data_IF_502065779103
#
_entry.id   IF_502065779103
#
_cell.length_a   1.000
_cell.length_b   1.000
_cell.length_c   1.000
_cell.angle_alpha   90.00
_cell.angle_beta   90.00
_cell.angle_gamma   90.00
#
_symmetry.space_group_name_H-M   'P 1'
#
loop_
_entity.id
_entity.type
_entity.pdbx_description
1 polymer ?
#
# COMPACT_ATOMS: atom_id res chain seq x y z
N UNK A 1 -1.64 18.73 6.98
CA UNK A 1 -1.38 17.87 6.89
C UNK A 1 -0.19 16.96 5.85
N UNK A 2 0.82 16.51 6.06
CA UNK A 2 1.85 15.99 5.45
C UNK A 2 1.86 15.21 4.51
N UNK A 3 1.42 15.03 3.21
CA UNK A 3 0.65 14.35 1.64
C UNK A 3 2.59 13.58 1.85
N UNK A 4 2.06 12.34 1.88
CA UNK A 4 2.81 11.55 1.78
C UNK A 4 3.23 11.08 0.23
N UNK A 5 4.87 11.47 -0.44
CA UNK A 5 5.32 11.37 -1.75
C UNK A 5 5.13 9.59 -2.30
N UNK A 6 4.89 9.75 -3.44
CA UNK A 6 4.74 8.65 -4.36
C UNK A 6 5.47 7.39 -3.76
N UNK A 7 7.02 7.96 -3.99
CA UNK A 7 8.32 7.19 -3.44
C UNK A 7 8.18 6.50 -1.73
N UNK A 8 7.40 7.87 -1.09
CA UNK A 8 7.25 7.26 0.68
C UNK A 8 5.87 6.19 0.72
N UNK A 9 4.84 6.09 -0.33
CA UNK A 9 4.12 5.54 -0.30
C UNK A 9 4.27 3.89 -0.80
N UNK A 10 4.77 3.59 -1.68
CA UNK A 10 6.07 2.85 -2.20
C UNK A 10 6.67 1.94 -0.79
N UNK A 11 7.47 2.27 -0.48
CA UNK A 11 8.27 2.28 0.63
C UNK A 11 8.01 1.86 1.71
N UNK A 12 6.53 2.02 2.30
CA UNK A 12 5.60 2.08 3.49
C UNK A 12 4.82 0.93 2.73
N UNK A 13 4.26 0.05 1.73
CA UNK A 13 3.75 -0.67 1.43
C UNK A 13 4.40 -1.79 1.51
N UNK A 14 6.02 -1.67 0.63
CA UNK A 14 6.92 -2.88 1.05
C UNK A 14 7.35 -2.93 2.61
N UNK A 15 7.72 -2.26 3.35
CA UNK A 15 7.81 -2.41 4.70
C UNK A 15 6.88 -3.21 5.40
N UNK A 16 5.14 -2.55 4.76
CA UNK A 16 4.12 -3.33 5.73
C UNK A 16 4.29 -5.08 5.34
N UNK A 17 3.85 -5.30 3.77
CA UNK A 17 4.53 -6.36 3.48
C UNK A 17 5.32 -7.00 4.09
N UNK A 18 6.49 -6.50 4.08
CA UNK A 18 8.00 -7.31 5.13
C UNK A 18 7.47 -7.88 6.89
N UNK A 19 7.02 -6.33 7.38
CA UNK A 19 7.05 -6.57 8.48
C UNK A 19 5.43 -7.11 9.16
N UNK A 20 4.68 -7.52 8.15
CA UNK A 20 3.05 -7.74 8.41
C UNK A 20 2.86 -9.06 8.15
N UNK A 21 2.48 -9.94 9.05
CA UNK A 21 1.87 -11.40 8.59
C UNK A 21 0.63 -11.33 7.92
N UNK A 22 0.77 -11.86 6.54
CA UNK A 22 -0.48 -11.65 5.57
C UNK A 22 -1.27 -12.16 6.05
N UNK A 23 -1.59 -12.92 7.18
CA UNK A 23 -2.46 -13.09 8.81
C UNK A 23 -3.17 -12.20 8.80
N UNK A 24 -2.77 -11.07 8.96
CA UNK A 24 -3.16 -9.39 9.67
C UNK A 24 -3.44 -8.67 8.68
N UNK A 25 -2.83 -8.16 7.21
CA UNK A 25 -3.27 -7.65 6.62
C UNK A 25 -2.98 -8.32 5.28
N UNK A 26 -3.94 -8.01 4.48
CA UNK A 26 -4.23 -8.03 2.97
C UNK A 26 -3.87 -6.61 2.19
N UNK A 27 -3.02 -7.07 1.38
CA UNK A 27 -2.88 -5.38 0.70
C UNK A 27 -2.89 -6.13 -1.18
N UNK A 28 -4.15 -5.84 -1.49
CA UNK A 28 -4.58 -6.14 -2.95
C UNK A 28 -4.98 -4.92 -4.10
N UNK A 29 -4.70 -5.84 -5.15
CA UNK A 29 -5.18 -4.42 -6.60
C UNK A 29 -6.52 -4.80 -6.97
N UNK A 30 -7.67 -4.11 -7.03
CA UNK A 30 -9.08 -4.05 -7.36
C UNK A 30 -9.14 -3.78 -8.33
N UNK A 31 -10.15 -3.91 -9.23
CA UNK A 31 -11.09 -3.21 -10.39
C UNK A 31 -9.74 -3.28 -11.73
N UNK A 32 -9.03 -4.49 -12.66
CA UNK A 32 -8.52 -4.08 -13.60
C UNK A 32 -7.55 -3.05 -13.36
N UNK A 33 -6.40 -3.16 -12.24
CA UNK A 33 -5.71 -2.40 -11.86
C UNK A 33 -6.35 -0.66 -11.43
N UNK A 34 -7.53 -0.70 -11.32
CA UNK A 34 -7.59 0.88 -10.85
C UNK A 34 -7.73 1.24 -9.57
N UNK A 35 -7.07 0.45 -8.51
CA UNK A 35 -6.76 0.89 -6.87
C UNK A 35 -6.00 -0.09 -6.43
N UNK A 36 -5.81 0.51 -5.37
CA UNK A 36 -5.11 -0.89 -3.83
C UNK A 36 -5.84 -0.52 -3.31
N UNK A 37 -6.28 -1.62 -2.51
CA UNK A 37 -6.88 -1.59 -0.91
C UNK A 37 -6.62 -1.86 -0.57
N UNK A 38 -6.47 -2.11 0.99
CA UNK A 38 -6.18 -2.57 2.72
C UNK A 38 -7.26 -3.40 3.36
N UNK A 39 -6.83 -4.29 3.15
CA UNK A 39 -7.84 -5.12 4.39
C UNK A 39 -7.37 -5.51 5.27
N UNK A 40 -7.91 -5.49 6.70
CA UNK A 40 -7.22 -6.21 8.19
C UNK A 40 -7.95 -7.18 8.55
N UNK A 41 -7.52 -8.35 8.68
CA UNK A 41 -7.71 -9.65 9.05
C UNK A 41 -7.86 -9.84 10.82
N UNK A 42 -6.84 -9.80 11.02
CA UNK A 42 -6.90 -9.30 12.58
C UNK A 42 -6.46 -7.61 12.77
N UNK A 43 -7.49 -6.70 13.58
CA UNK A 43 -6.78 -5.53 14.11
C UNK A 43 -5.81 -5.46 14.06
N UNK A 44 -4.45 -5.51 14.42
CA UNK A 44 -3.21 -5.58 15.27
C UNK A 44 -3.77 -4.99 16.61
N UNK A 45 -4.23 -5.52 17.61
CA UNK A 45 -4.56 -4.97 19.30
C UNK A 45 -3.75 -4.20 19.88
N UNK A 46 -2.94 -3.93 19.23
CA UNK A 46 -1.90 -2.74 20.25
C UNK A 46 -2.38 -1.21 20.01
N UNK A 47 -3.76 -1.55 20.80
CA UNK A 47 -4.03 -0.33 21.48
C UNK A 47 -2.44 0.39 22.52
N UNK A 48 -1.69 1.06 21.58
CA UNK A 48 -0.64 1.63 22.07
C UNK A 48 0.74 1.89 21.29
N UNK A 49 0.62 2.94 20.82
CA UNK A 49 1.32 3.82 19.87
C UNK A 49 2.45 3.68 19.14
N UNK A 50 2.60 2.55 18.67
CA UNK A 50 3.24 2.05 17.10
C UNK A 50 2.99 1.47 16.32
N UNK A 51 1.70 0.17 16.38
CA UNK A 51 1.07 -0.15 15.59
C UNK A 51 0.37 0.73 14.85
N UNK A 52 -0.61 1.53 15.25
CA UNK A 52 -1.45 2.26 14.65
C UNK A 52 -1.37 3.36 14.00
N UNK A 53 0.26 4.15 14.03
CA UNK A 53 0.31 4.46 12.93
C UNK A 53 1.17 4.21 11.85
N UNK A 54 1.38 2.35 11.79
CA UNK A 54 1.71 1.81 10.91
C UNK A 54 0.34 1.44 9.91
N UNK A 55 -0.73 0.94 10.64
CA UNK A 55 -2.41 0.84 9.98
C UNK A 55 -2.60 2.60 9.14
N UNK A 56 -2.14 3.68 9.84
CA UNK A 56 -2.98 4.84 9.35
C UNK A 56 -1.49 5.41 8.31
N UNK A 57 -0.68 4.84 8.07
CA UNK A 57 0.48 5.28 7.23
C UNK A 57 0.54 4.56 6.14
N UNK A 58 0.01 3.04 5.87
CA UNK A 58 -0.28 1.95 5.11
C UNK A 58 -1.72 2.58 4.21
N UNK A 59 -2.70 2.78 4.67
CA UNK A 59 -4.35 3.01 4.63
C UNK A 59 -4.02 4.35 3.47
N UNK A 60 -2.74 5.42 4.14
CA UNK A 60 -2.26 6.77 3.60
C UNK A 60 -1.85 6.26 2.28
N UNK A 61 -0.96 5.66 2.20
CA UNK A 61 0.04 5.15 0.94
C UNK A 61 -1.40 4.21 0.09
N UNK A 62 -1.58 3.63 0.56
CA UNK A 62 -2.88 3.10 -0.94
C UNK A 62 -3.42 3.84 -0.80
N UNK A 63 -4.02 5.04 -0.81
CA UNK A 63 -4.71 6.41 -1.08
C UNK A 63 -4.00 6.71 -2.33
N UNK A 64 -2.73 7.04 -1.93
CA UNK A 64 -1.51 8.05 -2.77
C UNK A 64 -1.42 7.06 -4.06
N UNK A 65 -0.90 5.63 -3.67
CA UNK A 65 -0.93 4.93 -5.04
C UNK A 65 -2.35 4.54 -6.17
N UNK A 66 -3.33 4.37 -5.55
CA UNK A 66 -4.99 4.38 -5.91
C UNK A 66 -4.87 5.63 -7.15
N UNK A 67 -4.57 6.96 -6.31
CA UNK A 67 -4.77 8.05 -6.60
C UNK A 67 -3.05 7.82 -8.16
N UNK A 68 -2.13 7.58 -7.43
CA UNK A 68 -1.32 7.89 -8.84
C UNK A 68 -1.46 6.29 -10.16
N UNK A 69 -2.56 5.64 -9.78
CA UNK A 69 -3.11 4.56 -10.76
C UNK A 69 -4.20 4.79 -11.38
N UNK A 70 -4.92 5.62 -10.38
CA UNK A 70 -6.31 6.81 -11.56
C UNK A 70 -6.28 8.05 -12.05
N UNK A 71 -5.24 8.36 -12.28
CA UNK A 71 -5.29 10.13 -12.32
C UNK A 71 -4.54 10.14 -14.13
N UNK A 72 -5.30 9.13 -15.21
CA UNK A 72 -5.10 9.08 -15.81
C UNK A 72 -3.57 8.13 -16.31
N UNK A 73 -3.12 7.72 -15.34
CA UNK A 73 -1.82 7.05 -15.28
C UNK A 73 -1.59 5.80 -16.52
N UNK A 74 -0.48 5.76 -17.44
CA UNK A 74 -0.45 4.38 -17.75
C UNK A 74 0.85 3.70 -16.71
N UNK A 75 -0.18 3.71 -15.44
CA UNK A 75 0.80 2.55 -14.20
C UNK A 75 0.25 2.13 -13.71
N UNK A 76 0.74 0.68 -13.26
CA UNK A 76 0.29 -0.63 -13.06
C UNK A 76 1.24 -1.37 -11.64
N UNK A 77 0.31 -0.97 -10.56
CA UNK A 77 1.17 -1.69 -9.39
C UNK A 77 1.04 -3.37 -10.03
N UNK A 78 2.55 -3.76 -9.69
CA UNK A 78 3.02 -5.08 -9.65
C UNK A 78 4.68 -5.64 -8.85
N UNK A 79 4.60 -6.51 -8.83
CA UNK A 79 5.55 -7.31 -7.95
C UNK A 79 7.05 -6.89 -8.29
N UNK A 80 7.94 -6.67 -8.37
CA UNK A 80 9.71 -7.03 -9.11
C UNK A 80 10.13 -8.38 -8.60
N UNK A 81 11.02 -9.00 -9.04
CA UNK A 81 11.83 -10.42 -8.75
C UNK A 81 12.68 -10.23 -7.48
N UNK A 82 12.70 -9.09 -6.40
CA UNK A 82 12.95 -9.39 -4.96
C UNK A 82 11.53 -9.06 -3.99
N UNK A 83 10.04 -9.12 -5.03
CA UNK A 83 9.05 -9.09 -4.10
C UNK A 83 8.72 -8.14 -3.70
N UNK A 84 8.82 -6.82 -4.50
CA UNK A 84 8.58 -5.69 -3.83
C UNK A 84 7.84 -4.96 -4.86
N UNK A 85 6.47 -4.23 -4.42
CA UNK A 85 5.66 -3.32 -5.43
C UNK A 85 6.90 -2.58 -5.60
N UNK A 86 6.11 -2.15 -7.08
CA UNK A 86 6.61 -0.95 -7.88
C UNK A 86 5.60 -0.74 -8.39
N UNK A 87 5.67 0.37 -8.84
CA UNK A 87 4.86 1.52 -10.43
C UNK A 87 5.37 0.93 -11.42
N UNK A 88 4.75 0.29 -12.22
CA UNK A 88 5.55 0.11 -13.84
C UNK A 88 4.66 1.12 -14.66
N UNK A 89 5.31 1.35 -16.08
CA UNK A 89 4.43 2.17 -17.05
C UNK A 89 2.99 0.83 -17.45
N UNK A 90 1.90 1.57 -17.92
CA UNK A 90 1.11 0.22 -18.49
C UNK A 90 0.72 1.20 -19.82
N UNK A 91 1.46 0.00 -20.88
CA UNK A 91 1.75 0.35 -22.24
C UNK A 91 0.65 0.59 -22.93
#
# INVERSE_FOLDING_TARGET
MTTIKLDQALDTLNTARALLNPDVVHIYIYGDNEGVEVGWLALPTASGGALGHITDAVEEAAKVITGAMGDSSKLILCSDHRNRWVLVPND
#
